data_IF_034556408293
#
_entry.id   IF_034556408293
#
_cell.length_a   1.000
_cell.length_b   1.000
_cell.length_c   1.000
_cell.angle_alpha   90.00
_cell.angle_beta   90.00
_cell.angle_gamma   90.00
#
_symmetry.space_group_name_H-M   'P 1'
#
loop_
_entity.id
_entity.type
_entity.pdbx_description
1 polymer ?
#
# COMPACT_ATOMS: atom_id res chain seq x y z
N UNK A 1 -17.45 -5.24 17.88
CA UNK A 1 -15.92 -5.90 17.37
C UNK A 1 -15.76 -6.18 15.99
N UNK A 2 -14.95 -5.51 15.35
CA UNK A 2 -14.73 -5.80 14.39
C UNK A 2 -13.88 -4.84 13.22
N UNK A 3 -12.80 -4.52 13.77
CA UNK A 3 -11.81 -3.97 12.76
C UNK A 3 -10.85 -4.95 12.01
N UNK A 4 -10.79 -5.18 10.86
CA UNK A 4 -10.09 -5.97 10.69
C UNK A 4 -8.70 -5.13 10.14
N UNK A 5 -7.64 -5.54 10.67
CA UNK A 5 -5.84 -5.18 11.10
C UNK A 5 -5.53 -5.63 9.35
N UNK A 6 -5.23 -4.38 8.99
CA UNK A 6 -4.41 -4.68 7.46
C UNK A 6 -3.35 -4.35 7.11
N UNK A 7 -2.72 -3.34 7.94
CA UNK A 7 -1.39 -2.98 7.79
C UNK A 7 -1.29 -1.75 7.24
N UNK A 8 -0.13 -1.50 7.05
CA UNK A 8 0.08 0.12 6.45
C UNK A 8 0.00 -0.06 4.69
N UNK A 9 0.30 -0.90 4.66
CA UNK A 9 0.25 -1.11 2.66
C UNK A 9 -0.85 -1.94 2.17
N UNK A 10 -2.17 -2.78 3.49
CA UNK A 10 -3.31 -2.67 2.87
C UNK A 10 -4.13 -1.50 3.44
N UNK A 11 -3.97 -0.30 3.77
CA UNK A 11 -4.37 0.88 4.03
C UNK A 11 -4.39 1.60 2.77
N UNK A 12 -2.77 1.67 1.85
CA UNK A 12 -2.81 2.35 0.71
C UNK A 12 -3.48 1.63 -0.14
N UNK A 13 -3.71 0.03 -0.32
CA UNK A 13 -4.26 -0.51 -1.49
C UNK A 13 -5.71 0.19 -1.37
N UNK A 14 -6.41 0.25 -0.37
CA UNK A 14 -7.65 0.27 0.43
C UNK A 14 -7.89 1.88 0.08
N UNK A 15 -7.12 2.81 0.12
CA UNK A 15 -7.12 4.03 -0.15
C UNK A 15 -7.40 4.71 -1.46
N UNK A 16 -6.82 3.72 -2.29
CA UNK A 16 -6.50 3.98 -3.90
C UNK A 16 -7.84 3.06 -3.99
N UNK A 17 -8.38 2.02 -4.15
CA UNK A 17 -9.26 1.41 -4.49
C UNK A 17 -10.50 2.14 -3.90
N UNK A 18 -10.61 3.44 -3.09
CA UNK A 18 -11.42 4.30 -2.61
C UNK A 18 -11.63 5.83 -3.07
N UNK A 19 -10.33 5.94 -3.99
CA UNK A 19 -10.48 7.18 -4.52
C UNK A 19 -10.09 7.63 -3.99
N UNK A 20 -9.14 7.53 -2.59
CA UNK A 20 -8.29 8.82 -1.81
C UNK A 20 -7.25 9.00 -2.56
N UNK A 21 -6.47 7.67 -2.74
CA UNK A 21 -5.38 7.69 -3.28
C UNK A 21 -4.73 7.90 -4.68
N UNK A 22 -4.87 8.89 -5.64
CA UNK A 22 -4.70 8.26 -7.36
C UNK A 22 -3.80 7.27 -7.41
N UNK A 23 -2.53 7.13 -6.85
CA UNK A 23 -1.59 6.25 -6.80
C UNK A 23 -0.51 5.57 -5.34
N UNK A 24 -0.64 4.02 -5.58
CA UNK A 24 0.23 3.74 -4.42
C UNK A 24 1.68 3.87 -4.21
N UNK A 25 2.45 3.62 -6.09
CA UNK A 25 3.69 3.75 -6.16
C UNK A 25 4.41 4.84 -5.69
N UNK A 26 4.03 5.98 -5.63
CA UNK A 26 4.76 7.07 -4.79
C UNK A 26 4.87 6.81 -3.15
N UNK A 27 3.56 6.52 -2.70
CA UNK A 27 3.55 6.51 -1.10
C UNK A 27 4.77 5.01 -0.61
N UNK A 28 4.60 4.01 -1.72
CA UNK A 28 5.24 2.51 -1.47
C UNK A 28 7.11 3.10 -1.29
N UNK A 29 7.37 4.63 -2.46
CA UNK A 29 8.75 4.54 -2.53
C UNK A 29 8.99 5.55 -0.63
N UNK A 30 8.19 6.58 -0.35
CA UNK A 30 8.27 7.06 0.65
C UNK A 30 8.44 6.06 1.70
N UNK A 31 7.53 5.39 1.96
CA UNK A 31 7.76 4.40 2.91
C UNK A 31 9.43 3.60 2.90
N UNK A 32 9.85 3.20 1.78
CA UNK A 32 11.26 2.91 1.61
C UNK A 32 12.28 3.94 2.36
N UNK A 33 11.69 5.17 1.55
CA UNK A 33 13.00 5.90 1.92
C UNK A 33 13.05 6.96 3.72
N UNK A 34 11.42 6.60 4.19
CA UNK A 34 11.40 6.71 5.20
C UNK A 34 11.91 5.76 6.69
N UNK A 35 12.61 4.41 5.87
CA UNK A 35 13.21 3.13 7.00
C UNK A 35 12.22 2.05 6.86
N UNK A 36 10.77 2.50 6.50
CA UNK A 36 10.06 1.31 6.47
C UNK A 36 10.76 -0.19 5.60
N UNK A 37 11.06 -1.04 6.08
CA UNK A 37 11.00 -2.10 4.88
C UNK A 37 10.06 -3.40 4.49
N UNK A 38 9.27 -2.90 3.28
CA UNK A 38 8.63 -3.23 2.29
C UNK A 38 9.26 -4.67 1.67
N UNK A 39 8.74 -5.97 1.82
CA UNK A 39 9.81 -7.06 0.89
C UNK A 39 8.90 -6.34 -0.95
N UNK A 40 9.86 -7.04 -1.67
CA UNK A 40 9.74 -6.85 -3.36
C UNK A 40 8.98 -7.56 -3.57
N UNK A 41 8.48 -8.56 -2.53
CA UNK A 41 6.77 -9.29 -3.15
C UNK A 41 6.02 -8.81 -3.06
N UNK A 42 5.90 -8.09 -1.82
CA UNK A 42 5.15 -7.49 -1.02
C UNK A 42 4.50 -6.25 -1.87
N UNK A 43 5.65 -5.47 -2.28
CA UNK A 43 5.75 -4.39 -3.25
C UNK A 43 4.49 -4.64 -4.61
N UNK A 44 4.93 -5.84 -5.24
CA UNK A 44 4.90 -6.06 -6.43
C UNK A 44 3.11 -6.60 -6.11
N UNK A 45 2.88 -7.27 -5.14
CA UNK A 45 1.69 -7.45 -4.89
C UNK A 45 0.58 -6.71 -5.14
N UNK A 46 1.39 -5.18 -3.54
CA UNK A 46 0.44 -4.25 -3.85
C UNK A 46 -0.04 -3.47 -4.76
N UNK A 47 0.88 -3.44 -6.13
CA UNK A 47 0.89 -2.42 -6.76
C UNK A 47 -0.06 -3.28 -7.89
N UNK A 48 -0.10 -4.54 -8.08
CA UNK A 48 -1.21 -5.49 -8.38
C UNK A 48 -1.93 -5.59 -8.32
N UNK A 49 -2.39 -5.34 -6.84
CA UNK A 49 -4.16 -5.42 -6.31
C UNK A 49 -4.40 -3.80 -6.24
N UNK A 50 -3.49 -2.86 -6.68
CA UNK A 50 -3.86 -1.72 -6.75
C UNK A 50 -3.95 -1.27 -8.12
N UNK A 51 -3.78 -2.00 -9.18
CA UNK A 51 -3.98 -1.71 -10.74
C UNK A 51 -3.04 -1.03 -11.44
N UNK A 52 -1.56 -1.28 -10.82
CA UNK A 52 -0.13 -0.23 -11.35
C UNK A 52 1.12 -1.44 -11.45
#
# INVERSE_FOLDING_TARGET
MGLRVIGTVGTLILAKQRGILPTIKPVLQILDDTGFYVSAALKEEALRLAEE
#
